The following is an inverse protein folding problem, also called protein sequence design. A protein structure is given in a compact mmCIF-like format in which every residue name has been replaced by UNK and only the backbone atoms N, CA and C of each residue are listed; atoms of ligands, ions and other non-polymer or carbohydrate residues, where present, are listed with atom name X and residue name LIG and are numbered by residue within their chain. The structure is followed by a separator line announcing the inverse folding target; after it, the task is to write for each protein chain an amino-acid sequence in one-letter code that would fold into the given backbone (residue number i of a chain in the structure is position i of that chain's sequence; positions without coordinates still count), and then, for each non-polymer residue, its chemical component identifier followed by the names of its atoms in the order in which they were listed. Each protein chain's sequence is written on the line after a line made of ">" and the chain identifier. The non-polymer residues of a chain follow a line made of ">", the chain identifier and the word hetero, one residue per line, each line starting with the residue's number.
data_IF_178430536482
#
_entry.id   IF_178430536482
#
_cell.length_a   1.000
_cell.length_b   1.000
_cell.length_c   1.000
_cell.angle_alpha   90.00
_cell.angle_beta   90.00
_cell.angle_gamma   90.00
#
_symmetry.space_group_name_H-M   'P 1'
#
loop_
_entity.id
_entity.type
_entity.pdbx_description
1 polymer ?
#
# COMPACT_ATOMS: atom_id res chain seq x y z
N UNK A 1 2.99 -25.08 27.91
CA UNK A 1 3.60 -24.06 26.63
C UNK A 1 2.32 -23.75 25.91
N UNK A 2 1.45 -23.32 25.71
CA UNK A 2 0.30 -22.28 25.35
C UNK A 2 0.79 -21.72 23.89
N UNK A 3 0.18 -22.53 22.93
CA UNK A 3 0.21 -22.48 21.43
C UNK A 3 -0.22 -21.10 21.11
N UNK A 4 0.62 -20.20 20.17
CA UNK A 4 0.28 -19.07 19.93
C UNK A 4 -0.61 -19.47 19.26
N UNK A 5 -1.71 -18.23 20.14
CA UNK A 5 -3.51 -18.33 19.16
C UNK A 5 -3.84 -18.23 18.11
N UNK A 6 -2.81 -17.26 17.11
CA UNK A 6 -2.91 -17.29 15.53
C UNK A 6 -2.40 -19.17 15.03
N UNK A 7 -1.28 -19.62 15.94
CA UNK A 7 -0.65 -21.44 15.12
C UNK A 7 -2.33 -22.14 15.28
N UNK A 8 -2.55 -22.21 16.47
CA UNK A 8 -3.96 -22.94 17.05
C UNK A 8 -5.24 -22.60 16.17
N UNK A 9 -5.55 -21.70 15.43
CA UNK A 9 -6.34 -20.88 14.59
C UNK A 9 -6.03 -21.47 13.20
N UNK A 10 -4.70 -21.31 13.08
CA UNK A 10 -4.08 -21.93 11.58
C UNK A 10 -4.76 -23.32 11.73
N UNK A 11 -3.78 -24.28 12.40
CA UNK A 11 -4.13 -25.92 12.40
C UNK A 11 -5.27 -26.11 12.52
N UNK A 12 -5.89 -25.66 13.26
CA UNK A 12 -7.81 -25.86 13.37
C UNK A 12 -8.72 -25.88 12.13
N UNK A 13 -8.18 -24.48 11.33
CA UNK A 13 -8.96 -24.35 10.11
C UNK A 13 -8.54 -24.91 8.69
N UNK A 14 -7.24 -25.73 9.16
CA UNK A 14 -6.41 -26.43 8.14
C UNK A 14 -7.16 -28.36 8.16
N UNK A 15 -7.00 -28.83 9.79
CA UNK A 15 -7.72 -29.44 9.71
C UNK A 15 -9.64 -29.30 9.53
N UNK A 16 -10.32 -28.57 9.67
CA UNK A 16 -11.24 -28.47 8.75
C UNK A 16 -11.29 -28.48 7.46
N UNK A 17 -10.46 -27.92 6.83
CA UNK A 17 -10.43 -28.32 5.34
C UNK A 17 -9.96 -29.29 5.11
N UNK A 18 -9.03 -29.97 5.88
CA UNK A 18 -8.80 -31.48 5.43
C UNK A 18 -9.85 -32.62 5.38
N UNK A 19 -10.87 -32.22 6.43
CA UNK A 19 -11.95 -33.53 7.03
C UNK A 19 -13.14 -32.72 5.90
N UNK A 20 -12.89 -31.65 5.49
CA UNK A 20 -14.09 -31.47 4.28
C UNK A 20 -13.52 -31.54 3.17
N UNK A 21 -12.12 -32.07 2.94
CA UNK A 21 -11.69 -32.78 1.72
C UNK A 21 -11.95 -34.16 1.44
N UNK A 22 -11.21 -35.02 2.61
CA UNK A 22 -12.25 -36.08 2.96
C UNK A 22 -13.52 -36.51 3.16
N UNK A 23 -14.36 -35.81 3.31
CA UNK A 23 -15.94 -35.98 3.20
C UNK A 23 -15.76 -35.53 1.62
N UNK A 24 -15.37 -35.13 1.22
CA UNK A 24 -15.81 -34.62 -0.07
C UNK A 24 -15.46 -35.40 -1.46
N UNK A 25 -14.44 -36.41 -1.20
CA UNK A 25 -14.12 -37.22 -1.80
C UNK A 25 -15.00 -38.86 -1.87
N UNK A 26 -15.24 -38.61 -0.60
CA UNK A 26 -15.78 -39.68 -0.28
C UNK A 26 -17.73 -39.90 -0.72
N UNK A 27 -18.21 -38.42 -0.40
CA UNK A 27 -19.55 -38.54 -0.99
C UNK A 27 -19.94 -38.15 -1.97
N UNK A 28 -19.15 -38.27 -2.66
CA UNK A 28 -19.32 -37.82 -4.40
C UNK A 28 -19.28 -39.46 -5.17
N UNK A 29 -20.82 -39.60 -5.07
CA UNK A 29 -21.42 -39.95 -6.14
C UNK A 29 -21.95 -38.74 -6.69
N UNK A 30 -21.97 -38.63 -8.30
CA UNK A 30 -22.23 -37.26 -9.10
C UNK A 30 -20.88 -36.34 -9.25
N UNK A 31 -20.48 -36.52 -10.23
CA UNK A 31 -19.17 -36.44 -11.15
C UNK A 31 -18.99 -34.44 -11.07
N UNK A 32 -20.33 -34.27 -11.30
CA UNK A 32 -20.37 -32.85 -11.46
C UNK A 32 -20.42 -31.76 -10.17
N UNK A 33 -21.13 -32.47 -9.21
CA UNK A 33 -20.91 -31.65 -7.63
C UNK A 33 -19.77 -31.53 -6.73
N UNK A 34 -19.16 -32.52 -6.93
CA UNK A 34 -17.66 -32.81 -6.59
C UNK A 34 -16.74 -31.90 -6.66
N UNK A 35 -16.58 -31.36 -8.16
CA UNK A 35 -15.93 -30.54 -8.60
C UNK A 35 -15.81 -29.67 -8.18
N UNK A 36 -17.21 -28.66 -8.36
CA UNK A 36 -17.40 -27.61 -7.54
C UNK A 36 -17.29 -27.20 -6.37
N UNK A 37 -17.54 -28.22 -5.64
CA UNK A 37 -17.47 -28.35 -3.96
C UNK A 37 -15.79 -28.53 -3.91
N UNK A 38 -15.21 -28.94 -4.06
CA UNK A 38 -13.55 -29.35 -4.38
C UNK A 38 -12.91 -27.50 -4.64
N UNK A 39 -13.39 -27.28 -5.73
CA UNK A 39 -13.24 -25.07 -5.95
C UNK A 39 -13.51 -24.84 -4.89
N UNK A 40 -14.44 -24.90 -3.97
CA UNK A 40 -15.03 -23.99 -2.85
C UNK A 40 -13.84 -24.04 -2.03
N UNK A 41 -13.51 -25.25 -1.63
CA UNK A 41 -12.54 -25.60 -0.67
C UNK A 41 -11.09 -25.18 -0.69
N UNK A 42 -10.59 -25.20 -2.21
CA UNK A 42 -9.48 -24.68 -3.07
C UNK A 42 -9.27 -22.95 -2.82
N UNK A 43 -10.45 -22.27 -2.82
CA UNK A 43 -10.93 -21.36 -3.20
C UNK A 43 -10.57 -20.20 -1.78
N UNK A 44 -11.74 -21.13 -0.46
CA UNK A 44 -11.43 -20.66 0.62
C UNK A 44 -9.68 -20.85 1.16
N UNK A 45 -8.97 -21.92 1.10
CA UNK A 45 -7.55 -22.74 1.59
C UNK A 45 -7.04 -20.91 0.76
N UNK A 46 -7.09 -20.48 -0.24
CA UNK A 46 -6.29 -19.72 -0.80
C UNK A 46 -6.51 -18.47 -0.61
N UNK A 47 -8.06 -18.18 -0.39
CA UNK A 47 -8.57 -16.81 0.51
C UNK A 47 -7.18 -16.77 2.04
N UNK A 48 -7.61 -17.68 2.54
CA UNK A 48 -7.30 -17.98 3.90
C UNK A 48 -5.72 -18.14 4.01
N UNK A 49 -5.07 -18.82 3.18
CA UNK A 49 -3.73 -18.33 2.89
C UNK A 49 -3.25 -17.04 2.19
N UNK A 50 -3.71 -16.30 1.54
CA UNK A 50 -3.77 -14.95 1.37
C UNK A 50 -4.13 -13.37 2.63
N UNK A 51 -5.19 -14.13 3.28
CA UNK A 51 -5.22 -13.47 4.50
C UNK A 51 -4.48 -13.72 5.23
N UNK A 52 -3.56 -15.11 5.67
CA UNK A 52 -2.55 -15.10 6.75
C UNK A 52 -1.58 -14.07 5.79
N UNK A 53 -1.33 -14.44 5.00
CA UNK A 53 0.19 -13.15 4.12
C UNK A 53 -0.20 -11.82 4.39
N UNK A 54 -1.27 -11.39 4.12
CA UNK A 54 -1.75 -9.78 4.37
C UNK A 54 -1.66 -9.83 6.17
N UNK A 55 -2.00 -10.31 7.17
CA UNK A 55 -1.97 -10.68 8.07
C UNK A 55 -0.64 -10.55 9.05
N UNK A 56 0.55 -11.20 8.15
CA UNK A 56 1.95 -11.43 8.22
C UNK A 56 2.28 -9.73 7.52
N UNK A 57 2.04 -9.36 6.90
CA UNK A 57 2.80 -8.16 6.47
C UNK A 57 1.68 -6.81 7.18
N UNK A 58 0.64 -7.13 7.53
CA UNK A 58 0.39 -6.06 8.21
C UNK A 58 1.02 -5.56 10.20
N UNK A 59 2.00 -6.50 10.08
CA UNK A 59 2.53 -6.31 11.81
C UNK A 59 3.23 -5.14 12.18
N UNK A 60 3.47 -4.45 10.95
CA UNK A 60 3.82 -3.18 10.78
C UNK A 60 3.09 -1.77 10.46
N UNK A 61 2.06 -1.77 10.23
CA UNK A 61 1.11 -1.10 9.71
C UNK A 61 -0.12 -1.40 9.49
N UNK A 62 -1.58 -0.85 10.05
CA UNK A 62 -2.59 -1.93 9.98
C UNK A 62 -3.10 -1.36 8.41
N UNK A 63 -3.02 -0.15 7.98
CA UNK A 63 -3.88 0.29 6.25
C UNK A 63 -3.64 -0.57 5.48
N UNK A 64 -2.21 -1.21 5.29
CA UNK A 64 -2.48 -2.71 4.14
C UNK A 64 -3.42 -3.75 4.58
N UNK A 65 -3.79 -3.93 5.88
CA UNK A 65 -4.89 -4.81 6.06
C UNK A 65 -6.34 -4.61 5.72
N UNK A 66 -6.76 -3.67 6.25
CA UNK A 66 -7.87 -3.06 5.41
C UNK A 66 -8.51 -3.15 4.23
N UNK A 67 -7.28 -3.10 3.34
CA UNK A 67 -7.37 -2.92 1.82
C UNK A 67 -7.54 -3.80 1.46
N UNK A 68 -6.83 -5.05 2.44
CA UNK A 68 -6.27 -6.70 1.74
C UNK A 68 -7.87 -7.27 2.40
N UNK A 69 -8.36 -6.69 3.45
CA UNK A 69 -9.92 -7.74 3.48
C UNK A 69 -11.15 -7.14 2.58
N UNK A 70 -10.54 -5.92 2.14
CA UNK A 70 -11.84 -5.90 0.95
C UNK A 70 -11.49 -6.43 0.08
N UNK A 71 -10.42 -6.39 -0.58
CA UNK A 71 -9.72 -7.30 -1.97
C UNK A 71 -10.26 -8.45 -1.70
N UNK A 72 -9.55 -9.18 -0.45
CA UNK A 72 -10.37 -10.86 -0.51
C UNK A 72 -11.37 -11.00 -0.33
N UNK A 73 -12.19 -10.32 0.32
CA UNK A 73 -13.62 -10.41 0.12
C UNK A 73 -14.91 -9.92 -1.49
N UNK A 74 -13.87 -9.47 -1.85
CA UNK A 74 -14.42 -9.12 -3.43
C UNK A 74 -14.43 -10.32 -4.00
N UNK A 75 -13.05 -10.72 -4.06
CA UNK A 75 -12.39 -12.03 -4.84
C UNK A 75 -12.75 -13.12 -4.50
N UNK A 76 -13.27 -13.40 -3.06
CA UNK A 76 -14.42 -14.46 -2.72
C UNK A 76 -15.45 -14.49 -3.70
N UNK A 77 -16.11 -13.13 -3.44
CA UNK A 77 -17.84 -13.39 -4.03
C UNK A 77 -17.48 -13.32 -5.22
N UNK A 78 -16.24 -12.94 -6.35
CA UNK A 78 -16.00 -13.47 -7.94
C UNK A 78 -15.83 -14.71 -8.13
N UNK A 79 -15.11 -15.16 -7.15
CA UNK A 79 -14.94 -16.89 -7.09
C UNK A 79 -15.99 -17.41 -7.22
N UNK A 80 -17.03 -17.21 -5.77
CA UNK A 80 -18.45 -18.22 -5.81
C UNK A 80 -19.08 -18.15 -7.04
N UNK A 81 -18.79 -16.90 -7.33
CA UNK A 81 -20.16 -16.42 -8.74
C UNK A 81 -19.58 -17.15 -9.97
N UNK A 82 -18.22 -17.53 -9.74
CA UNK A 82 -17.60 -18.24 -10.81
C UNK A 82 -17.33 -19.63 -10.81
N UNK A 83 -17.81 -20.27 -9.22
CA UNK A 83 -17.44 -21.71 -9.56
C UNK A 83 -19.13 -22.31 -9.82
N UNK A 84 -20.01 -21.44 -8.98
CA UNK A 84 -20.97 -21.73 -8.97
C UNK A 84 -22.27 -21.66 -9.78
N UNK A 85 -21.89 -20.50 -10.43
CA UNK A 85 -22.27 -20.51 -11.97
C UNK A 85 -22.00 -21.03 -13.49
N UNK A 86 -23.54 -22.03 -13.49
CA UNK A 86 -23.34 -22.57 -14.85
C UNK A 86 -23.18 -22.37 -16.28
N UNK A 87 -22.49 -22.81 -16.64
CA UNK A 87 -22.17 -22.19 -18.27
C UNK A 87 -23.01 -22.33 -19.62
N UNK A 88 -23.88 -22.12 -19.31
CA UNK A 88 -24.58 -22.18 -20.25
C UNK A 88 -24.74 -21.98 -21.65
N UNK A 89 -23.23 -21.78 -22.03
CA UNK A 89 -22.69 -21.64 -23.43
C UNK A 89 -22.21 -23.21 -23.67
N UNK A 90 -21.77 -23.92 -22.83
CA UNK A 90 -21.09 -25.27 -22.94
C UNK A 90 -21.97 -26.85 -22.62
N UNK A 91 -23.37 -26.75 -22.40
CA UNK A 91 -24.25 -27.65 -22.97
C UNK A 91 -23.78 -28.65 -23.83
N UNK A 92 -22.94 -28.35 -24.98
CA UNK A 92 -22.28 -29.52 -26.01
C UNK A 92 -21.03 -30.49 -25.24
N UNK A 93 -20.32 -29.52 -24.61
CA UNK A 93 -19.06 -30.61 -24.11
C UNK A 93 -19.00 -30.94 -23.00
N UNK A 94 -18.73 -32.26 -22.95
CA UNK A 94 -18.99 -32.82 -21.14
C UNK A 94 -18.04 -32.38 -20.49
N UNK A 95 -18.51 -32.65 -18.92
CA UNK A 95 -17.81 -31.91 -17.51
C UNK A 95 -16.67 -32.32 -17.48
N UNK A 96 -15.61 -32.62 -18.40
CA UNK A 96 -14.41 -32.69 -18.32
C UNK A 96 -13.54 -31.36 -18.72
N UNK A 97 -14.29 -30.61 -19.75
CA UNK A 97 -13.44 -29.37 -20.08
C UNK A 97 -14.03 -28.15 -19.51
N UNK A 98 -15.55 -28.23 -18.70
CA UNK A 98 -15.78 -27.60 -17.63
C UNK A 98 -14.85 -27.64 -16.48
N UNK A 99 -14.14 -28.52 -16.51
CA UNK A 99 -13.41 -28.35 -15.22
C UNK A 99 -11.98 -28.35 -15.57
N UNK A 100 -11.91 -28.15 -16.48
CA UNK A 100 -10.21 -27.75 -17.28
C UNK A 100 -10.48 -26.28 -17.26
N UNK A 101 -11.59 -25.69 -17.22
CA UNK A 101 -11.57 -23.98 -17.80
C UNK A 101 -11.63 -23.45 -16.25
N UNK A 102 -12.04 -23.78 -15.15
CA UNK A 102 -11.84 -23.46 -13.76
C UNK A 102 -10.54 -23.62 -13.18
N UNK A 103 -9.69 -24.80 -13.68
CA UNK A 103 -8.32 -24.93 -13.60
C UNK A 103 -7.56 -23.56 -14.19
N UNK A 104 -7.58 -22.96 -14.94
CA UNK A 104 -7.59 -21.52 -15.80
C UNK A 104 -7.43 -20.38 -15.01
N UNK A 105 -9.24 -20.38 -15.05
CA UNK A 105 -10.34 -19.26 -14.60
C UNK A 105 -9.37 -18.72 -13.39
N UNK A 106 -9.75 -19.89 -12.17
CA UNK A 106 -9.55 -19.72 -10.67
C UNK A 106 -8.19 -18.74 -10.50
N UNK A 107 -7.06 -19.64 -10.75
CA UNK A 107 -5.31 -18.93 -10.48
C UNK A 107 -5.61 -17.49 -11.24
N UNK A 108 -6.41 -17.41 -12.81
CA UNK A 108 -6.10 -16.17 -13.41
C UNK A 108 -7.06 -14.80 -12.59
N UNK A 109 -8.20 -15.19 -12.16
CA UNK A 109 -9.08 -14.51 -11.11
C UNK A 109 -8.22 -14.20 -9.98
N UNK A 110 -7.62 -14.64 -9.07
CA UNK A 110 -6.86 -14.41 -8.28
C UNK A 110 -5.46 -13.64 -8.31
N UNK A 111 -4.59 -13.88 -9.52
CA UNK A 111 -3.52 -13.01 -9.65
C UNK A 111 -4.11 -12.16 -10.25
N UNK A 112 -5.28 -11.67 -11.17
CA UNK A 112 -5.26 -10.57 -11.53
C UNK A 112 -6.13 -9.32 -10.28
N UNK A 113 -6.80 -10.00 -9.46
CA UNK A 113 -6.98 -9.17 -8.38
C UNK A 113 -5.94 -9.03 -7.70
N UNK A 114 -5.43 -9.87 -7.29
CA UNK A 114 -3.82 -9.47 -6.28
C UNK A 114 -2.76 -8.47 -6.94
N UNK A 115 -2.61 -8.65 -8.08
CA UNK A 115 -1.68 -7.44 -9.14
C UNK A 115 -2.55 -5.88 -9.11
N UNK A 116 -4.04 -5.93 -8.92
CA UNK A 116 -4.63 -4.67 -9.58
C UNK A 116 -4.57 -4.21 -8.30
N UNK A 117 -4.95 -4.88 -7.06
CA UNK A 117 -4.72 -4.00 -5.51
C UNK A 117 -3.20 -3.83 -5.09
N UNK A 118 -2.68 -4.84 -5.22
CA UNK A 118 -0.94 -4.41 -4.87
C UNK A 118 -0.56 -3.62 -6.10
N UNK A 119 -0.74 -3.15 -7.45
CA UNK A 119 -0.51 -1.71 -8.20
C UNK A 119 -1.31 -0.21 -7.42
N UNK A 120 -2.83 -0.62 -7.12
CA UNK A 120 -3.34 0.19 -6.57
C UNK A 120 -2.82 0.60 -5.09
N UNK A 121 -2.30 -0.35 -4.13
CA UNK A 121 -1.61 -0.02 -3.12
C UNK A 121 -0.36 1.37 -3.50
N UNK A 122 0.68 -0.11 -4.22
CA UNK A 122 2.10 1.02 -5.05
C UNK A 122 1.61 2.14 -5.48
N UNK A 123 0.56 2.46 -6.27
CA UNK A 123 0.31 3.89 -6.71
C UNK A 123 0.02 4.70 -5.30
N UNK A 124 -1.18 4.06 -4.43
CA UNK A 124 -1.70 5.03 -3.15
C UNK A 124 -0.14 5.60 -2.51
N UNK A 125 0.66 4.71 -2.07
CA UNK A 125 1.56 4.92 -1.28
C UNK A 125 2.42 5.98 -2.10
N UNK A 126 2.96 5.89 -2.92
CA UNK A 126 3.67 6.40 -4.07
C UNK A 126 2.98 8.39 -4.17
N UNK A 127 1.80 8.19 -3.82
CA UNK A 127 1.22 9.40 -3.83
C UNK A 127 0.89 10.03 -2.46
N UNK A 128 1.17 9.75 -1.34
CA UNK A 128 1.58 9.68 0.09
C UNK A 128 3.11 10.34 0.23
N UNK A 129 3.94 9.86 -0.38
CA UNK A 129 5.26 10.50 -0.48
C UNK A 129 5.70 11.85 -1.11
N UNK A 130 4.61 12.22 -2.13
CA UNK A 130 4.68 13.41 -2.63
C UNK A 130 4.56 14.37 -1.95
N UNK A 131 5.48 15.29 -1.35
CA UNK A 131 5.32 16.45 -0.48
C UNK A 131 4.02 17.61 -0.95
N UNK A 132 3.86 17.37 -1.99
CA UNK A 132 2.32 18.50 -2.81
C UNK A 132 1.27 18.21 -2.14
N UNK A 133 0.41 19.40 -1.61
CA UNK A 133 -1.27 18.91 -1.11
C UNK A 133 -1.74 18.08 -2.39
N UNK A 134 -1.58 18.32 -3.31
CA UNK A 134 -2.08 17.92 -4.22
C UNK A 134 -1.92 15.71 -4.53
N UNK A 135 -0.50 15.37 -4.28
CA UNK A 135 0.25 14.15 -4.61
C UNK A 135 -1.16 12.85 -3.78
N UNK A 136 -1.28 13.63 -2.44
CA UNK A 136 -1.98 11.68 -1.63
C UNK A 136 -3.39 12.13 -2.48
N UNK A 137 -3.93 13.21 -2.96
CA UNK A 137 -5.84 13.28 -3.75
C UNK A 137 -5.12 12.39 -5.05
N UNK A 138 -4.01 12.77 -6.19
CA UNK A 138 -4.37 12.21 -7.47
C UNK A 138 -3.30 10.62 -6.85
N UNK A 139 -2.79 10.03 -6.17
CA UNK A 139 -2.36 8.92 -5.58
C UNK A 139 -3.80 8.24 -4.93
N UNK A 140 -5.15 8.47 -4.27
CA UNK A 140 -6.69 8.24 -4.15
C UNK A 140 -6.77 8.10 -5.48
N UNK A 141 -7.09 9.09 -6.72
CA UNK A 141 -7.88 8.72 -7.22
C UNK A 141 -7.30 7.87 -8.41
N UNK A 142 -5.94 7.76 -8.38
CA UNK A 142 -5.32 6.72 -9.50
C UNK A 142 -5.13 5.13 -9.60
N UNK A 143 -5.30 5.28 -7.63
CA UNK A 143 -5.73 3.60 -7.24
C UNK A 143 -7.18 3.14 -7.23
N UNK A 144 -7.97 4.40 -7.30
CA UNK A 144 -9.31 4.12 -7.23
C UNK A 144 -9.31 3.89 -8.73
N UNK A 145 -8.78 4.26 -9.91
CA UNK A 145 -8.76 3.64 -11.30
C UNK A 145 -8.33 2.51 -11.67
N UNK A 146 -7.25 2.52 -10.76
CA UNK A 146 -6.68 0.96 -10.79
C UNK A 146 -7.64 -0.44 -10.26
N UNK A 147 -8.04 0.33 -8.99
CA UNK A 147 -9.21 -0.48 -8.11
C UNK A 147 -10.02 -1.29 -9.68
N UNK A 148 -10.73 -0.49 -9.83
CA UNK A 148 -11.96 -0.37 -10.99
C UNK A 148 -11.62 -0.80 -12.43
N UNK A 149 -10.60 -0.33 -12.78
CA UNK A 149 -10.49 -1.73 -13.51
C UNK A 149 -9.58 -2.82 -13.74
N UNK A 150 -9.33 -3.25 -12.35
CA UNK A 150 -9.07 -4.61 -11.83
C UNK A 150 -10.23 -5.28 -11.46
N UNK A 151 -11.07 -4.70 -11.26
CA UNK A 151 -12.82 -4.75 -11.26
C UNK A 151 -13.48 -5.41 -11.99
N UNK A 152 -13.52 -4.47 -12.59
CA UNK A 152 -14.07 -4.55 -14.48
C UNK A 152 -13.68 -5.66 -15.18
N UNK A 153 -11.76 -5.92 -15.05
CA UNK A 153 -11.79 -6.91 -15.73
C UNK A 153 -11.80 -8.33 -15.39
N UNK A 154 -11.95 -8.56 -13.76
CA UNK A 154 -12.37 -9.65 -13.11
C UNK A 154 -13.68 -10.16 -13.11
N UNK A 155 -14.90 -9.12 -13.03
CA UNK A 155 -16.22 -9.08 -13.77
C UNK A 155 -16.61 -9.89 -14.63
N UNK A 156 -15.74 -9.47 -16.00
CA UNK A 156 -15.86 -10.22 -17.07
C UNK A 156 -16.33 -11.62 -16.81
N UNK A 157 -15.04 -12.08 -15.67
CA UNK A 157 -15.31 -13.89 -15.88
C UNK A 157 -17.27 -14.32 -15.62
N UNK A 158 -17.83 -14.38 -14.32
CA UNK A 158 -18.71 -14.52 -13.92
C UNK A 158 -20.07 -13.88 -14.97
N UNK A 159 -19.93 -12.82 -15.77
CA UNK A 159 -20.28 -12.23 -16.56
C UNK A 159 -20.57 -12.87 -18.01
N UNK A 160 -19.55 -13.73 -18.31
CA UNK A 160 -19.66 -14.51 -19.11
C UNK A 160 -20.30 -15.79 -19.56
N UNK A 161 -20.04 -16.16 -17.83
CA UNK A 161 -21.13 -17.68 -17.43
C UNK A 161 -22.46 -17.47 -17.20
N UNK A 162 -23.41 -15.91 -17.22
CA UNK A 162 -24.75 -15.73 -16.75
C UNK A 162 -24.81 -15.42 -17.97
N UNK A 163 -24.41 -15.25 -19.42
CA UNK A 163 -24.89 -15.28 -20.90
C UNK A 163 -25.60 -14.06 -21.06
N UNK A 164 -24.99 -13.16 -20.16
CA UNK A 164 -25.23 -11.73 -20.01
C UNK A 164 -24.50 -11.46 -21.65
N UNK A 165 -25.11 -11.08 -22.70
CA UNK A 165 -24.38 -10.15 -23.92
C UNK A 165 -24.07 -8.94 -23.18
N UNK A 166 -22.47 -9.05 -23.07
CA UNK A 166 -21.89 -7.55 -22.92
C UNK A 166 -21.67 -6.92 -23.89
N UNK A 167 -22.23 -5.80 -23.44
CA UNK A 167 -22.91 -4.47 -24.52
C UNK A 167 -21.16 -4.40 -25.12
N UNK A 168 -20.39 -4.12 -26.34
CA UNK A 168 -19.49 -3.38 -27.07
C UNK A 168 -19.41 -2.02 -26.06
N UNK A 169 -20.71 -1.39 -25.36
CA UNK A 169 -20.38 -0.38 -24.49
C UNK A 169 -19.20 -0.71 -23.30
N UNK A 170 -19.40 -2.11 -22.92
CA UNK A 170 -18.87 -2.46 -21.29
C UNK A 170 -17.12 -2.68 -22.29
N UNK A 171 -16.92 -3.22 -23.20
CA UNK A 171 -15.79 -3.72 -23.66
C UNK A 171 -14.67 -1.86 -23.90
N UNK A 172 -15.79 -0.93 -24.58
CA UNK A 172 -15.35 0.28 -24.48
C UNK A 172 -14.86 0.98 -23.11
N UNK A 173 -15.39 0.73 -22.14
CA UNK A 173 -15.96 1.34 -21.23
C UNK A 173 -14.47 0.49 -19.88
N UNK A 174 -14.15 -0.72 -20.28
CA UNK A 174 -13.33 -1.49 -19.78
C UNK A 174 -11.52 -0.67 -20.44
N UNK A 175 -11.68 -0.79 -21.81
CA UNK A 175 -10.42 -0.36 -22.13
C UNK A 175 -10.32 1.44 -21.89
N UNK A 176 -11.29 1.98 -22.04
CA UNK A 176 -11.13 3.67 -21.54
C UNK A 176 -10.63 3.52 -20.43
N UNK A 177 -11.35 3.08 -19.04
CA UNK A 177 -10.67 2.83 -17.52
C UNK A 177 -9.38 2.33 -17.49
N UNK A 178 -8.98 1.34 -18.49
CA UNK A 178 -7.45 0.76 -18.56
C UNK A 178 -6.61 2.08 -18.45
N UNK A 179 -7.20 2.36 -19.88
CA UNK A 179 -6.02 3.34 -20.49
C UNK A 179 -5.84 4.48 -19.61
N UNK A 180 -6.93 4.72 -19.10
CA UNK A 180 -6.97 6.31 -18.07
C UNK A 180 -6.32 5.91 -16.51
N UNK A 181 -5.91 4.39 -16.41
CA UNK A 181 -5.55 4.10 -14.88
C UNK A 181 -4.18 3.74 -15.57
N UNK A 182 -3.90 3.57 -16.75
CA UNK A 182 -2.74 3.35 -16.89
C UNK A 182 -1.72 5.05 -17.25
N UNK A 183 -2.70 5.62 -17.63
CA UNK A 183 -2.03 7.19 -18.00
C UNK A 183 -1.46 8.16 -16.55
N UNK A 184 -2.78 7.63 -15.27
CA UNK A 184 -2.46 8.15 -14.05
C UNK A 184 -1.60 7.68 -13.77
N UNK A 185 -1.50 6.60 -13.54
CA UNK A 185 -0.33 5.65 -13.08
C UNK A 185 1.41 6.58 -13.51
N UNK A 186 1.43 6.26 -15.10
CA UNK A 186 2.53 7.25 -15.60
C UNK A 186 2.72 8.45 -15.13
N UNK A 187 1.71 9.72 -14.92
CA UNK A 187 1.60 11.31 -14.27
C UNK A 187 2.15 10.98 -12.70
N UNK A 188 1.70 9.59 -12.37
CA UNK A 188 1.98 9.99 -10.69
C UNK A 188 3.65 9.22 -10.76
N UNK A 189 3.93 8.61 -11.37
CA UNK A 189 5.46 7.89 -11.31
C UNK A 189 6.22 8.79 -12.05
N UNK A 190 6.15 9.79 -13.03
CA UNK A 190 6.60 11.45 -13.48
C UNK A 190 7.02 12.18 -12.30
N UNK A 191 5.17 12.27 -11.47
CA UNK A 191 6.13 13.25 -10.19
C UNK A 191 6.75 12.67 -9.36
N UNK A 192 6.35 11.58 -8.84
CA UNK A 192 7.29 10.84 -7.47
C UNK A 192 8.56 10.83 -8.71
N UNK A 193 9.00 11.01 -9.48
CA UNK A 193 10.64 10.94 -10.39
C UNK A 193 10.83 12.24 -9.78
N UNK A 194 10.18 13.39 -10.41
CA UNK A 194 10.72 14.77 -10.62
C UNK A 194 10.97 15.39 -8.74
N UNK A 195 10.23 15.28 -8.68
CA UNK A 195 10.55 15.59 -6.89
C UNK A 195 12.03 15.05 -6.25
N UNK A 196 11.88 13.53 -6.62
CA UNK A 196 13.25 12.96 -6.05
C UNK A 196 14.05 13.70 -6.97
N UNK A 197 14.42 13.84 -7.89
CA UNK A 197 15.28 14.74 -8.44
C UNK A 197 15.59 16.18 -8.39
N UNK A 198 14.61 16.89 -7.19
CA UNK A 198 14.75 18.13 -6.81
C UNK A 198 15.15 17.84 -5.15
N UNK A 199 14.88 17.07 -4.68
CA UNK A 199 15.15 16.32 -3.15
C UNK A 199 16.89 16.45 -3.35
N UNK A 200 17.22 15.69 -4.23
CA UNK A 200 18.46 15.21 -4.54
C UNK A 200 19.55 16.51 -4.91
N UNK A 201 19.33 17.60 -5.63
CA UNK A 201 19.74 18.79 -5.93
C UNK A 201 20.05 19.60 -4.49
N UNK A 202 18.60 19.57 -3.75
CA UNK A 202 18.70 20.16 -2.69
C UNK A 202 19.11 19.77 -1.41
N UNK A 203 19.36 18.66 -1.19
CA UNK A 203 20.47 18.43 0.12
C UNK A 203 21.50 19.16 0.52
N UNK A 204 21.70 19.75 1.05
CA UNK A 204 23.01 20.44 1.71
C UNK A 204 23.84 19.46 1.49
N UNK A 205 25.08 19.48 0.87
CA UNK A 205 26.28 19.30 0.59
C UNK A 205 27.05 19.39 2.21
N UNK A 206 26.99 17.93 3.05
CA UNK A 206 27.28 17.97 4.20
C UNK A 206 28.51 18.98 4.25
N UNK A 207 28.57 19.93 5.50
CA UNK A 207 29.25 21.08 5.57
C UNK A 207 30.62 20.56 5.26
N UNK A 208 31.55 20.90 4.87
CA UNK A 208 33.15 20.18 4.54
C UNK A 208 33.16 20.95 6.12
N UNK A 209 33.31 19.81 7.09
CA UNK A 209 33.85 20.00 8.57
C UNK A 209 34.81 20.70 8.67
N UNK A 210 34.66 21.91 8.70
CA UNK A 210 35.87 22.88 8.99
C UNK A 210 36.70 22.53 10.30
N UNK A 211 38.37 22.05 10.01
CA UNK A 211 38.63 21.00 10.91
C UNK A 211 38.32 22.00 12.38
N UNK A 212 38.02 21.97 13.18
CA UNK A 212 37.93 22.17 14.49
C UNK A 212 39.10 22.99 14.96
N UNK A 213 39.37 24.08 14.29
CA UNK A 213 40.54 24.71 15.57
C UNK A 213 40.94 24.58 16.58
N UNK A 214 41.99 23.75 16.98
CA UNK A 214 41.94 23.32 18.96
C UNK A 214 41.48 24.15 19.55
N UNK A 215 40.91 24.28 20.38
CA UNK A 215 40.65 25.15 21.67
C UNK A 215 41.94 25.60 22.16
N UNK A 216 42.59 27.07 21.96
CA UNK A 216 43.99 27.48 22.08
C UNK A 216 43.63 27.70 23.81
N UNK A 217 44.63 27.17 24.68
CA UNK A 217 44.82 27.46 26.12
C UNK A 217 44.89 28.84 26.40
N UNK A 218 44.29 29.56 27.06
CA UNK A 218 44.61 30.51 27.38
C UNK A 218 45.69 30.93 28.36
N UNK A 219 47.53 31.10 27.79
CA UNK A 219 47.93 31.31 28.69
C UNK A 219 47.82 32.88 29.80
N UNK A 220 48.34 32.98 30.96
CA UNK A 220 48.23 34.21 31.27
C UNK A 220 49.23 35.07 31.05
N UNK A 221 49.12 36.26 30.88
CA UNK A 221 49.77 37.66 29.83
C UNK A 221 50.28 37.79 30.65
N UNK A 222 52.07 38.32 30.50
CA UNK A 222 52.67 39.63 31.06
C UNK A 222 52.63 40.58 30.67
N UNK A 223 52.45 41.89 31.25
CA UNK A 223 52.26 43.22 31.35
C UNK A 223 53.65 43.41 30.26
N UNK A 224 53.29 44.24 28.80
CA UNK A 224 54.18 44.51 28.24
C UNK A 224 53.39 45.84 28.00
N UNK A 225 54.64 46.94 28.48
CA UNK A 225 54.62 48.91 28.93
C UNK A 225 54.13 49.01 27.64
N UNK A 226 52.85 50.53 27.13
CA UNK A 226 53.12 51.16 25.81
C UNK A 226 54.18 51.92 25.60
N UNK A 227 53.86 51.84 24.00
CA UNK A 227 54.88 52.25 23.39
C UNK A 227 53.69 53.43 21.92
N UNK A 228 53.87 54.57 22.27
CA UNK A 228 52.73 55.49 21.55
C UNK A 228 53.41 56.33 20.25
N UNK A 229 51.99 56.69 19.43
CA UNK A 229 52.41 57.66 17.90
C UNK A 229 51.83 56.77 17.16
N UNK A 230 51.73 57.37 15.59
CA UNK A 230 50.64 58.92 15.89
C UNK A 230 49.63 58.41 14.87
N UNK A 231 49.21 59.84 14.90
CA UNK A 231 47.38 60.23 14.35
C UNK A 231 47.44 59.65 12.82
N UNK A 232 46.94 58.97 12.21
CA UNK A 232 46.39 59.39 10.88
C UNK A 232 44.83 59.74 10.72
N UNK A 233 44.65 59.91 9.62
CA UNK A 233 43.06 61.11 9.30
C UNK A 233 42.08 60.51 9.31
N UNK A 234 40.84 61.14 9.17
CA UNK A 234 39.38 60.72 9.25
C UNK A 234 39.12 60.81 7.75
N UNK A 235 38.47 59.58 7.20
CA UNK A 235 37.66 59.18 5.84
C UNK A 235 36.03 59.17 6.32
N UNK A 236 35.02 59.53 5.87
CA UNK A 236 34.12 59.50 6.33
C UNK A 236 33.32 58.32 5.31
N UNK A 237 32.01 58.01 5.42
CA UNK A 237 31.29 57.20 4.06
C UNK A 237 31.69 55.76 4.42
N UNK A 238 30.59 55.18 5.19
CA UNK A 238 29.89 54.08 4.59
C UNK A 238 28.80 53.54 5.84
N UNK A 239 27.95 54.29 6.22
CA UNK A 239 26.24 53.18 7.17
C UNK A 239 26.29 51.98 6.91
N UNK A 240 26.82 51.22 8.31
CA UNK A 240 26.62 49.59 8.56
C UNK A 240 25.50 49.87 9.03
N UNK A 241 24.93 49.19 8.81
CA UNK A 241 23.46 48.66 8.98
C UNK A 241 23.50 47.50 10.33
N UNK A 242 22.68 48.13 11.61
CA UNK A 242 22.28 47.05 12.86
C UNK A 242 22.50 45.89 12.32
N UNK A 243 22.78 44.70 12.67
CA UNK A 243 22.31 43.54 12.91
C UNK A 243 20.80 43.46 13.42
N UNK A 244 19.59 42.97 12.92
CA UNK A 244 18.72 43.05 13.41
C UNK A 244 18.69 40.81 13.82
N UNK A 245 18.24 41.20 15.42
CA UNK A 245 18.16 39.52 15.78
C UNK A 245 16.65 39.28 15.41
N UNK A 246 17.21 37.55 14.85
CA UNK A 246 16.07 36.83 15.35
C UNK A 246 15.22 36.55 15.88
N UNK A 247 13.09 37.04 15.96
CA UNK A 247 12.61 36.45 16.76
C UNK A 247 12.72 35.31 17.11
N UNK A 248 12.80 35.23 18.81
CA UNK A 248 12.39 34.03 19.73
C UNK A 248 10.62 33.62 18.85
N UNK A 249 11.07 32.18 19.15
CA UNK A 249 9.87 31.26 19.05
C UNK A 249 9.36 30.76 20.35
N UNK A 250 8.02 32.02 20.82
CA UNK A 250 7.63 30.89 21.75
C UNK A 250 6.74 29.74 21.42
N UNK A 251 7.49 28.80 22.44
CA UNK A 251 6.49 27.48 22.55
C UNK A 251 5.24 27.63 23.28
N UNK A 252 4.24 26.94 22.66
CA UNK A 252 3.14 26.71 23.48
C UNK A 252 2.64 25.77 24.68
N UNK A 253 2.10 25.87 25.56
CA UNK A 253 2.13 25.42 26.80
C UNK A 253 1.23 24.49 26.50
N UNK A 254 2.52 23.42 27.80
CA UNK A 254 2.06 21.60 26.85
C UNK A 254 0.68 21.44 27.56
N UNK A 255 -0.41 21.07 28.10
CA UNK A 255 -1.81 21.02 28.63
C UNK A 255 -1.27 19.53 28.60
N UNK A 256 -1.34 19.16 30.17
CA UNK A 256 -0.92 17.66 30.55
C UNK A 256 -2.88 17.12 30.86
N UNK A 257 -2.92 16.01 30.48
CA UNK A 257 -4.40 15.30 30.45
C UNK A 257 -4.19 14.66 32.09
N UNK A 258 -5.56 15.30 32.73
CA UNK A 258 -5.99 15.00 34.23
C UNK A 258 -5.67 13.39 34.36
N UNK A 259 -5.06 12.71 35.14
CA UNK A 259 -4.67 11.36 36.30
C UNK A 259 -5.92 10.80 36.62
N UNK A 260 -6.98 9.97 36.26
CA UNK A 260 -7.84 9.14 36.60
C UNK A 260 -7.35 7.86 37.37
N UNK A 261 -8.05 8.13 38.62
CA UNK A 261 -7.62 7.33 39.87
C UNK A 261 -8.85 6.22 39.17
N UNK A 262 -8.48 5.00 39.25
CA UNK A 262 -9.10 3.89 39.16
C UNK A 262 -10.52 3.92 40.59
N UNK A 263 -11.90 3.54 40.75
CA UNK A 263 -12.53 3.48 42.04
C UNK A 263 -12.28 1.86 42.73
N UNK A 264 -12.30 2.13 43.82
CA UNK A 264 -11.76 0.32 45.01
C UNK A 264 -13.47 0.18 45.22
N UNK A 265 -13.93 -0.84 44.52
CA UNK A 265 -14.92 -1.63 45.03
C UNK A 265 -14.33 -3.13 44.83
#
# INVERSE_FOLDING_TARGET
>A
MGLHPALFTGVVMLTVVAILAIVLVFTGDIAEQGARVFWTVLAFAVFTGLLALDLSLSRTSSKPLIIGIIAGSYMIIVLMLTIWMEDRRNEDFGVSLATFELIYMVPVIVVITRAAWALAWAVMAMGEKIRTSVGPVFGVVTASLVGLAGVLLTLHFPLGRLSVTLSDWYWRSLVAVTILAALASCVLMLLYWNQRSTDAKSQPQPAVQNPQVPPMQQYPNPQHPQQQYPKQVPNPQMQQHPPQMPPQQQYPPQQYPPQQFPPQQ
#
